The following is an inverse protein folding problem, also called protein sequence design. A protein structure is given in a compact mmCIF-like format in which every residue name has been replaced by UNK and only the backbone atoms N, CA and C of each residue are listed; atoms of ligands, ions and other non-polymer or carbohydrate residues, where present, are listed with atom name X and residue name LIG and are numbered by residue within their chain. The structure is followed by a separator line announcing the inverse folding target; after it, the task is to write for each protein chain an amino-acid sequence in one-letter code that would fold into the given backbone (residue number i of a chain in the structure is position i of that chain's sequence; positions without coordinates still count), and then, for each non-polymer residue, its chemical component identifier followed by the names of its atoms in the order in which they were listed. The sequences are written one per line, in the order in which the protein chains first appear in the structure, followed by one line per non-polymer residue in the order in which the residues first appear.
data_IF_600560659903
#
_entry.id   IF_600560659903
#
_cell.length_a   1.000
_cell.length_b   1.000
_cell.length_c   1.000
_cell.angle_alpha   90.00
_cell.angle_beta   90.00
_cell.angle_gamma   90.00
#
_symmetry.space_group_name_H-M   'P 1'
#
loop_
_entity.id
_entity.type
_entity.pdbx_description
1 polymer ?
#
# COMPACT_ATOMS: atom_id res chain seq x y z
N UNK A 1 61.34 8.50 -29.02
CA UNK A 1 60.62 6.78 -28.65
C UNK A 1 59.56 7.94 -27.58
N UNK A 2 58.26 8.22 -27.86
CA UNK A 2 57.33 8.65 -26.72
C UNK A 2 56.30 7.56 -26.56
N UNK A 3 55.95 7.04 -25.30
CA UNK A 3 54.92 6.16 -24.36
C UNK A 3 53.92 7.13 -24.21
N UNK A 4 52.89 7.06 -25.28
CA UNK A 4 51.53 7.43 -24.56
C UNK A 4 50.91 6.80 -23.69
N UNK A 5 51.11 7.09 -22.61
CA UNK A 5 50.17 6.81 -21.11
C UNK A 5 48.91 6.85 -21.05
N UNK A 6 47.68 5.73 -21.70
CA UNK A 6 46.24 6.27 -21.33
C UNK A 6 45.79 5.75 -20.42
N UNK A 7 45.51 6.09 -19.01
CA UNK A 7 44.98 6.15 -18.21
C UNK A 7 43.27 5.99 -18.92
N UNK A 8 42.58 4.30 -18.26
CA UNK A 8 41.35 4.20 -18.63
C UNK A 8 40.61 4.59 -17.06
N UNK A 9 39.92 4.81 -16.99
CA UNK A 9 39.16 5.23 -15.95
C UNK A 9 37.73 4.03 -15.55
N UNK A 10 37.87 3.05 -14.88
CA UNK A 10 36.29 2.47 -14.33
C UNK A 10 36.28 3.14 -13.96
N UNK A 11 34.44 3.62 -14.40
CA UNK A 11 33.25 4.12 -13.38
C UNK A 11 32.47 3.11 -12.81
N UNK A 12 32.51 2.91 -11.65
CA UNK A 12 31.44 1.91 -10.89
C UNK A 12 29.87 2.53 -11.39
N UNK A 13 29.16 2.29 -12.01
CA UNK A 13 27.79 1.86 -12.81
C UNK A 13 27.00 1.08 -12.36
N UNK A 14 26.14 1.64 -11.14
CA UNK A 14 24.85 0.73 -10.71
C UNK A 14 24.23 0.22 -12.04
N UNK A 15 24.06 -0.73 -12.81
CA UNK A 15 22.90 -1.16 -13.70
C UNK A 15 21.18 -0.94 -13.27
N UNK A 16 20.97 0.20 -14.07
CA UNK A 16 19.46 0.51 -13.60
C UNK A 16 18.80 -0.98 -13.79
N UNK A 17 17.77 -1.42 -13.09
CA UNK A 17 16.47 -2.59 -13.46
C UNK A 17 16.01 -2.19 -14.89
N UNK A 18 16.04 -3.11 -15.81
CA UNK A 18 15.57 -3.51 -17.02
C UNK A 18 13.97 -2.98 -16.72
N UNK A 19 13.62 -2.10 -17.52
CA UNK A 19 12.16 -1.63 -17.70
C UNK A 19 11.24 -3.14 -17.81
N UNK A 20 10.37 -4.08 -17.20
CA UNK A 20 9.88 -4.81 -17.52
C UNK A 20 10.41 -6.13 -17.17
N UNK A 21 11.65 -5.80 -16.32
CA UNK A 21 12.26 -7.04 -15.41
C UNK A 21 10.62 -7.47 -14.19
N UNK A 22 10.23 -8.85 -14.65
CA UNK A 22 9.30 -9.32 -13.78
C UNK A 22 9.82 -9.30 -11.93
N UNK A 23 9.44 -8.49 -11.15
CA UNK A 23 9.52 -8.32 -9.85
C UNK A 23 9.71 -9.33 -9.29
N UNK A 24 10.54 -9.68 -8.58
CA UNK A 24 11.12 -11.05 -8.28
C UNK A 24 10.52 -11.94 -6.57
N UNK A 25 9.36 -12.68 -6.31
CA UNK A 25 8.53 -12.78 -5.49
C UNK A 25 9.43 -12.93 -4.31
N UNK A 26 8.57 -12.31 -2.96
CA UNK A 26 9.45 -12.18 -1.65
C UNK A 26 8.76 -13.71 -0.95
N UNK A 27 9.59 -14.78 -0.92
CA UNK A 27 9.22 -15.70 -0.28
C UNK A 27 7.84 -16.39 -0.96
N UNK A 28 7.83 -16.99 -2.06
CA UNK A 28 6.47 -16.79 -3.14
C UNK A 28 5.54 -16.24 -3.39
N UNK A 29 5.57 -15.29 -2.71
CA UNK A 29 4.54 -13.90 -2.56
C UNK A 29 5.11 -12.85 -3.69
N UNK A 30 3.88 -12.64 -4.78
CA UNK A 30 4.05 -11.39 -5.66
C UNK A 30 3.32 -10.53 -5.67
N UNK A 31 3.58 -9.13 -5.26
CA UNK A 31 2.77 -8.39 -4.91
C UNK A 31 1.76 -7.95 -6.06
N UNK A 32 2.23 -7.67 -7.49
CA UNK A 32 1.48 -7.83 -8.56
C UNK A 32 0.31 -8.96 -8.98
N UNK A 33 0.86 -10.30 -8.45
CA UNK A 33 -0.38 -11.42 -8.49
C UNK A 33 -1.20 -11.59 -7.54
N UNK A 34 -0.91 -11.04 -6.57
CA UNK A 34 -1.88 -11.21 -5.62
C UNK A 34 -3.41 -10.10 -5.03
N UNK A 35 -2.85 -8.49 -6.09
CA UNK A 35 -3.82 -7.68 -6.21
C UNK A 35 -4.49 -8.20 -7.32
N UNK A 36 -5.68 -7.71 -7.16
CA UNK A 36 -6.91 -7.74 -8.42
C UNK A 36 -6.96 -7.03 -9.43
N UNK A 37 -6.79 -7.12 -11.03
CA UNK A 37 -6.90 -6.82 -12.19
C UNK A 37 -8.65 -6.12 -12.22
N UNK A 38 -8.58 -4.88 -12.82
CA UNK A 38 -9.52 -3.91 -13.37
C UNK A 38 -10.82 -4.57 -13.41
N UNK A 39 -10.65 -5.67 -14.31
CA UNK A 39 -11.91 -6.74 -14.34
C UNK A 39 -12.11 -7.55 -13.52
N UNK A 40 -11.50 -7.86 -12.00
CA UNK A 40 -12.20 -8.41 -11.14
C UNK A 40 -12.86 -7.10 -10.18
N UNK A 41 -11.94 -5.72 -9.47
CA UNK A 41 -12.47 -4.81 -9.30
C UNK A 41 -13.59 -4.01 -9.97
N UNK A 42 -13.40 -4.45 -11.17
CA UNK A 42 -15.08 -3.89 -11.81
C UNK A 42 -16.06 -4.46 -11.54
N UNK A 43 -15.95 -6.30 -11.10
CA UNK A 43 -16.86 -7.78 -10.68
C UNK A 43 -17.48 -6.88 -9.40
N UNK A 44 -16.71 -6.78 -8.35
CA UNK A 44 -16.57 -6.41 -7.14
C UNK A 44 -17.14 -5.45 -6.77
N UNK A 45 -17.51 -4.00 -7.54
CA UNK A 45 -17.82 -2.85 -7.14
C UNK A 45 -19.13 -2.82 -7.48
N UNK A 46 -19.57 -3.17 -8.95
CA UNK A 46 -20.50 -3.08 -9.50
C UNK A 46 -20.27 -1.78 -10.41
N UNK A 47 -19.13 -1.35 -10.68
CA UNK A 47 -19.24 0.11 -11.40
C UNK A 47 -18.80 -0.59 -13.09
N UNK A 48 -18.38 -1.57 -13.28
CA UNK A 48 -18.34 -1.77 -14.74
C UNK A 48 -17.60 -0.68 -15.44
N UNK A 49 -17.70 -0.32 -16.74
CA UNK A 49 -16.65 0.23 -17.32
C UNK A 49 -16.09 1.69 -16.89
N UNK A 50 -17.59 2.33 -15.82
CA UNK A 50 -16.82 3.33 -14.78
C UNK A 50 -15.38 3.50 -14.11
N UNK A 51 -15.77 2.03 -13.54
CA UNK A 51 -14.29 2.00 -12.87
C UNK A 51 -13.28 2.15 -13.64
N UNK A 52 -12.16 3.25 -13.36
CA UNK A 52 -11.28 3.52 -13.93
C UNK A 52 -10.06 3.73 -13.14
N UNK A 53 -8.69 3.30 -13.19
CA UNK A 53 -7.72 3.28 -12.45
C UNK A 53 -7.19 5.08 -12.54
N UNK A 54 -6.85 5.82 -11.51
CA UNK A 54 -5.92 6.87 -11.05
C UNK A 54 -4.70 6.79 -11.88
N UNK A 55 -4.26 7.41 -13.26
CA UNK A 55 -2.98 6.93 -13.72
C UNK A 55 -1.95 7.22 -12.29
N UNK A 56 -1.83 8.39 -12.07
CA UNK A 56 -1.12 9.08 -10.97
C UNK A 56 -0.57 8.08 -9.62
N UNK A 57 -2.00 6.79 -9.58
CA UNK A 57 -1.97 6.43 -8.28
C UNK A 57 -1.88 4.43 -8.46
N UNK A 58 -1.18 4.60 -9.64
CA UNK A 58 -0.92 3.10 -9.82
C UNK A 58 0.82 2.78 -9.87
N UNK A 59 1.42 2.68 -8.61
CA UNK A 59 2.58 2.86 -7.83
C UNK A 59 3.21 1.36 -7.67
N UNK A 60 4.28 1.04 -7.73
CA UNK A 60 5.22 0.11 -7.55
C UNK A 60 6.20 0.63 -5.99
N UNK A 61 6.12 2.11 -5.74
CA UNK A 61 7.06 2.58 -4.63
C UNK A 61 5.95 3.43 -3.56
N UNK A 62 5.77 3.30 -2.46
CA UNK A 62 4.93 4.15 -1.29
C UNK A 62 4.99 5.97 -1.66
N UNK A 63 4.14 6.35 -1.62
CA UNK A 63 3.80 7.66 -1.88
C UNK A 63 3.43 8.37 -0.88
N UNK A 64 4.49 9.83 -0.54
CA UNK A 64 4.20 10.50 0.63
C UNK A 64 3.40 11.77 -0.21
N UNK A 65 2.17 12.79 0.81
CA UNK A 65 1.32 13.09 0.38
C UNK A 65 1.98 14.52 1.41
N UNK A 66 3.25 14.92 0.87
CA UNK A 66 3.28 15.77 2.12
C UNK A 66 3.03 16.85 2.38
N UNK A 67 2.53 17.42 1.51
CA UNK A 67 1.82 18.72 2.00
C UNK A 67 0.60 18.66 2.48
N UNK A 68 -0.23 17.07 2.85
CA UNK A 68 -1.32 17.02 3.51
C UNK A 68 -0.60 16.49 4.57
N UNK A 69 0.66 15.48 4.74
CA UNK A 69 0.90 14.99 6.12
C UNK A 69 1.34 16.42 7.00
N UNK A 70 1.74 17.23 6.28
CA UNK A 70 2.29 18.18 7.17
C UNK A 70 1.15 19.35 7.88
N UNK A 71 0.11 18.37 7.80
CA UNK A 71 -1.07 19.52 8.08
C UNK A 71 -1.92 18.52 9.34
N UNK A 72 -1.48 17.65 9.30
CA UNK A 72 -1.79 16.37 10.41
C UNK A 72 -0.67 15.97 11.67
N UNK A 73 -1.51 16.11 12.45
CA UNK A 73 -0.86 15.82 14.05
C UNK A 73 0.23 14.93 13.45
N UNK A 74 1.72 14.60 14.20
CA UNK A 74 2.77 13.60 14.28
C UNK A 74 2.25 12.16 14.07
N UNK A 75 1.13 11.76 15.15
CA UNK A 75 0.77 10.50 14.92
C UNK A 75 -0.25 10.21 13.79
N UNK A 76 -0.93 11.03 12.82
CA UNK A 76 -2.02 10.78 12.21
C UNK A 76 -1.62 11.09 11.02
N UNK A 77 0.04 11.25 10.48
CA UNK A 77 0.50 11.56 9.12
C UNK A 77 0.45 10.36 8.23
N UNK A 78 0.43 8.90 9.09
CA UNK A 78 0.06 8.06 8.52
C UNK A 78 -1.15 7.29 7.28
N UNK A 79 -2.24 8.63 7.25
CA UNK A 79 -3.17 8.75 6.51
C UNK A 79 -2.50 9.37 5.41
N UNK A 80 -2.20 10.02 5.41
CA UNK A 80 -1.31 10.64 4.11
C UNK A 80 0.18 10.47 3.46
N UNK A 81 0.96 9.47 4.40
CA UNK A 81 1.96 8.79 4.12
C UNK A 81 1.84 7.59 4.28
N UNK A 82 2.17 6.92 3.06
CA UNK A 82 2.59 5.42 3.33
C UNK A 82 3.82 4.62 3.43
N UNK A 83 4.97 5.46 3.80
CA UNK A 83 5.99 5.04 4.45
C UNK A 83 5.74 5.27 5.77
N UNK A 84 4.42 6.20 6.80
CA UNK A 84 4.56 5.39 7.93
C UNK A 84 3.20 4.58 7.79
N UNK A 85 2.67 4.33 7.10
CA UNK A 85 1.87 3.11 6.94
C UNK A 85 2.69 1.52 6.59
N UNK A 86 3.66 1.28 5.65
CA UNK A 86 4.72 0.23 5.47
C UNK A 86 5.73 0.44 6.23
N UNK A 87 6.08 1.28 6.82
CA UNK A 87 7.84 1.56 6.69
C UNK A 87 8.42 1.11 5.79
N UNK A 88 9.96 0.89 5.88
CA UNK A 88 10.96 1.11 4.40
C UNK A 88 11.53 -0.61 4.24
N UNK A 89 11.19 -1.45 5.47
CA UNK A 89 11.97 -2.39 5.16
C UNK A 89 11.14 -3.88 4.12
N UNK A 90 10.47 -3.47 3.40
CA UNK A 90 9.70 -4.34 2.14
C UNK A 90 10.25 -4.61 1.32
N UNK A 91 10.21 -5.53 0.56
CA UNK A 91 11.12 -5.80 -0.60
C UNK A 91 10.29 -5.42 -1.87
N UNK A 92 9.14 -5.46 -1.55
CA UNK A 92 8.06 -5.55 -2.69
C UNK A 92 6.96 -4.56 -2.22
N UNK A 93 6.30 -3.99 -3.25
CA UNK A 93 5.18 -3.13 -2.77
C UNK A 93 4.66 -2.65 -4.24
N UNK A 94 3.07 -2.73 -4.17
CA UNK A 94 2.50 -2.24 -5.15
C UNK A 94 1.10 -1.83 -4.15
N UNK A 95 0.28 -0.41 -4.92
CA UNK A 95 -0.93 0.01 -4.67
C UNK A 95 -1.48 0.68 -5.93
N UNK A 96 -3.15 -0.08 -5.82
CA UNK A 96 -3.81 0.64 -7.20
C UNK A 96 -4.48 1.59 -6.51
N UNK A 97 -5.15 2.55 -6.92
CA UNK A 97 -5.97 3.40 -6.79
C UNK A 97 -7.34 3.64 -8.16
N UNK A 98 -8.58 3.36 -7.94
CA UNK A 98 -9.71 3.01 -8.34
C UNK A 98 -10.67 4.53 -8.35
N UNK A 99 -11.20 5.06 -8.55
CA UNK A 99 -12.56 5.95 -8.88
C UNK A 99 -13.68 5.60 -9.65
N UNK A 100 -14.89 5.78 -9.11
CA UNK A 100 -16.37 5.72 -9.90
C UNK A 100 -17.93 6.39 -9.49
N UNK A 101 -17.85 7.10 -10.24
CA UNK A 101 -17.10 8.10 -12.09
C UNK A 101 -15.71 8.99 -11.48
N UNK A 102 -15.11 9.76 -12.44
CA UNK A 102 -14.31 10.41 -11.77
C UNK A 102 -14.18 11.28 -10.42
N UNK A 103 -14.00 11.78 -9.60
CA UNK A 103 -14.55 12.85 -8.48
C UNK A 103 -15.33 12.27 -7.54
N UNK A 104 -16.37 10.77 -7.96
CA UNK A 104 -17.51 10.47 -7.05
C UNK A 104 -17.03 9.62 -6.07
N UNK A 105 -16.74 8.54 -5.66
CA UNK A 105 -16.28 7.26 -5.08
C UNK A 105 -14.77 6.57 -5.17
N UNK A 106 -13.84 6.47 -4.18
CA UNK A 106 -12.59 5.50 -4.50
C UNK A 106 -12.41 4.78 -3.47
N UNK A 107 -11.73 3.91 -4.26
CA UNK A 107 -10.95 2.49 -3.66
C UNK A 107 -10.01 2.17 -4.29
N UNK A 108 -9.13 1.80 -3.26
CA UNK A 108 -7.46 1.68 -3.07
C UNK A 108 -7.40 0.44 -2.62
N UNK A 109 -6.43 -0.49 -3.75
CA UNK A 109 -5.84 -1.85 -3.23
C UNK A 109 -4.28 -1.96 -2.99
N UNK A 110 -3.63 -2.30 -1.80
CA UNK A 110 -2.05 -2.07 -2.18
C UNK A 110 -1.74 -3.46 -1.10
N UNK A 111 -0.38 -3.83 -1.43
CA UNK A 111 0.00 -4.95 -0.68
C UNK A 111 1.82 -4.44 -0.57
N UNK A 112 2.50 -5.12 0.64
CA UNK A 112 3.76 -4.79 0.73
C UNK A 112 4.14 -6.27 1.07
N UNK A 113 5.22 -6.76 0.63
CA UNK A 113 5.54 -7.89 0.83
C UNK A 113 7.29 -7.74 1.84
N UNK A 114 7.50 -8.56 2.74
CA UNK A 114 8.62 -8.75 3.84
C UNK A 114 9.47 -9.68 3.56
N UNK A 115 10.80 -9.75 3.88
CA UNK A 115 11.99 -10.31 3.35
C UNK A 115 11.67 -11.82 4.52
N UNK A 116 10.76 -11.61 5.88
CA UNK A 116 9.96 -12.95 6.20
C UNK A 116 9.50 -12.62 7.01
N UNK A 117 8.18 -13.51 8.12
CA UNK A 117 7.03 -12.80 8.82
C UNK A 117 7.03 -12.14 9.65
N UNK A 118 8.66 -12.21 10.59
CA UNK A 118 8.26 -11.53 11.62
C UNK A 118 8.96 -10.26 11.36
N UNK A 119 9.38 -9.42 10.13
CA UNK A 119 9.46 -8.33 9.74
C UNK A 119 7.96 -7.72 9.32
N UNK A 120 7.18 -8.51 8.47
CA UNK A 120 5.73 -8.29 8.07
C UNK A 120 5.16 -7.76 9.65
N UNK A 121 4.95 -8.59 10.48
CA UNK A 121 4.57 -8.88 12.03
C UNK A 121 4.67 -7.51 12.23
N UNK A 122 5.90 -6.98 12.85
CA UNK A 122 6.57 -6.29 12.90
C UNK A 122 6.04 -4.75 12.40
N UNK A 123 5.95 -4.82 10.93
CA UNK A 123 5.67 -3.71 10.36
C UNK A 123 3.99 -3.10 11.09
N UNK A 124 3.02 -4.18 10.85
CA UNK A 124 1.91 -4.48 11.45
C UNK A 124 1.60 -3.61 12.80
N UNK A 125 2.15 -4.08 13.79
CA UNK A 125 2.09 -3.97 14.98
C UNK A 125 2.47 -2.15 15.18
N UNK A 126 3.48 -2.20 14.22
CA UNK A 126 4.18 -0.75 14.33
C UNK A 126 3.04 -0.11 13.61
N UNK A 127 2.28 -0.34 12.89
CA UNK A 127 0.51 0.69 11.99
C UNK A 127 -0.28 0.61 13.44
N UNK A 128 -0.48 -0.67 13.87
CA UNK A 128 -1.57 -0.41 14.77
C UNK A 128 -1.49 0.88 16.35
N UNK A 129 0.05 0.55 16.61
CA UNK A 129 0.89 1.62 17.86
C UNK A 129 0.28 2.60 17.16
N UNK A 130 0.94 3.31 15.70
CA UNK A 130 0.69 4.39 15.01
C UNK A 130 -0.76 4.91 15.02
N UNK A 131 -1.54 4.09 14.65
CA UNK A 131 -2.82 4.20 14.80
C UNK A 131 -3.56 4.82 16.46
N UNK A 132 -3.05 3.88 17.37
CA UNK A 132 -3.37 3.73 18.57
C UNK A 132 -2.92 5.04 19.38
N UNK A 133 -2.17 5.93 18.83
CA UNK A 133 -1.25 7.08 19.19
C UNK A 133 -2.25 8.23 18.53
N UNK A 134 -2.66 8.23 17.62
CA UNK A 134 -3.50 9.22 16.56
C UNK A 134 -4.69 8.88 17.02
N UNK A 135 -5.43 7.65 17.40
CA UNK A 135 -6.73 7.22 18.38
C UNK A 135 -6.52 8.45 19.31
N UNK A 136 -5.70 8.55 20.06
CA UNK A 136 -5.61 8.83 21.58
C UNK A 136 -5.34 10.41 21.56
N UNK A 137 -4.72 11.11 20.64
CA UNK A 137 -4.62 12.46 19.96
C UNK A 137 -5.85 13.17 19.76
N UNK A 138 -5.25 14.08 19.38
CA UNK A 138 -6.68 15.72 19.31
C UNK A 138 -7.03 15.12 18.11
N UNK A 139 -6.55 14.49 17.06
CA UNK A 139 -6.66 14.44 15.51
C UNK A 139 -7.49 12.71 15.43
N UNK A 140 -7.74 12.29 16.71
CA UNK A 140 -7.79 10.81 17.08
C UNK A 140 -9.45 11.06 15.83
N UNK A 141 -10.45 11.76 16.22
CA UNK A 141 -11.61 11.58 15.75
C UNK A 141 -11.58 12.07 13.91
N UNK A 142 -11.12 12.51 13.15
CA UNK A 142 -10.96 13.10 12.58
C UNK A 142 -10.29 12.19 11.51
N UNK A 143 -8.64 11.42 12.21
CA UNK A 143 -8.10 10.90 11.01
C UNK A 143 -8.29 9.53 11.21
N UNK A 144 -8.52 8.89 12.42
CA UNK A 144 -8.93 7.52 12.70
C UNK A 144 -10.88 7.14 12.58
N UNK A 145 -11.31 7.77 13.63
CA UNK A 145 -12.32 7.65 13.77
C UNK A 145 -12.68 6.03 14.66
N UNK A 146 -13.94 5.53 14.05
CA UNK A 146 -14.37 4.29 14.78
C UNK A 146 -13.14 2.94 14.42
N UNK A 147 -12.45 2.37 14.89
CA UNK A 147 -11.32 1.50 14.80
C UNK A 147 -11.58 0.46 15.61
N UNK A 148 -10.88 -0.60 15.04
CA UNK A 148 -10.49 -1.71 16.13
C UNK A 148 -9.40 -2.40 15.39
N UNK A 149 -8.53 -3.52 16.55
CA UNK A 149 -6.91 -4.14 15.64
C UNK A 149 -7.23 -5.58 16.37
N UNK A 150 -7.14 -6.43 15.47
CA UNK A 150 -6.48 -7.87 16.42
C UNK A 150 -5.07 -8.08 15.76
N UNK A 151 -4.66 -9.68 16.64
CA UNK A 151 -3.15 -9.40 15.80
C UNK A 151 -3.36 -9.65 14.35
N UNK A 152 -4.00 -10.04 13.54
CA UNK A 152 -3.28 -9.63 12.23
C UNK A 152 -4.64 -8.65 11.22
N UNK A 153 -5.61 -8.25 11.75
CA UNK A 153 -6.64 -7.09 10.81
C UNK A 153 -6.82 -6.21 12.03
N UNK A 154 -6.47 -4.71 11.00
CA UNK A 154 -6.58 -3.24 11.89
C UNK A 154 -7.69 -2.92 10.65
N UNK A 155 -9.25 -2.35 11.58
CA UNK A 155 -9.91 -1.62 10.57
C UNK A 155 -10.41 -0.09 11.29
N UNK A 156 -10.10 1.18 10.13
CA UNK A 156 -10.51 2.24 11.04
C UNK A 156 -11.15 2.96 10.17
N UNK A 157 -11.87 4.29 10.44
CA UNK A 157 -12.85 4.50 9.57
C UNK A 157 -12.71 6.21 9.57
N UNK A 158 -12.12 6.63 9.00
CA UNK A 158 -11.51 8.23 9.06
C UNK A 158 -12.62 9.06 8.23
N UNK A 159 -13.39 10.06 8.48
CA UNK A 159 -13.73 10.84 7.31
C UNK A 159 -14.49 10.40 6.71
N UNK A 160 -15.14 9.39 6.97
CA UNK A 160 -16.22 8.88 5.57
C UNK A 160 -15.70 7.94 5.12
N UNK A 161 -14.39 7.06 5.40
CA UNK A 161 -13.52 6.45 4.08
C UNK A 161 -13.55 5.14 5.50
N UNK A 162 -13.54 4.07 4.71
CA UNK A 162 -12.82 2.83 5.29
C UNK A 162 -11.45 2.40 4.87
N UNK A 163 -10.73 2.31 6.20
CA UNK A 163 -9.03 1.55 5.82
C UNK A 163 -9.01 0.41 6.30
N UNK A 164 -8.59 -0.84 5.87
CA UNK A 164 -8.16 -2.22 5.92
C UNK A 164 -7.03 -2.63 5.29
N UNK A 165 -6.47 -3.03 7.19
CA UNK A 165 -5.16 -3.85 6.64
C UNK A 165 -5.75 -5.35 6.98
N UNK A 166 -4.73 -6.23 6.50
CA UNK A 166 -4.46 -7.46 6.61
C UNK A 166 -3.00 -7.87 6.53
N UNK A 167 -2.22 -8.21 7.91
CA UNK A 167 -0.95 -9.11 7.73
C UNK A 167 -1.03 -10.70 7.66
N UNK A 168 -0.90 -11.46 6.53
CA UNK A 168 -0.77 -12.74 6.07
C UNK A 168 0.55 -13.26 5.56
N UNK A 169 0.86 -14.25 5.75
CA UNK A 169 2.40 -14.57 5.68
C UNK A 169 3.54 -13.12 5.62
N UNK A 170 4.03 -13.15 4.55
CA UNK A 170 4.95 -11.94 4.83
C UNK A 170 4.65 -10.96 4.00
N UNK A 171 3.02 -10.84 3.69
CA UNK A 171 2.30 -8.66 2.99
C UNK A 171 1.79 -8.99 4.15
N UNK A 172 1.85 -7.23 4.11
CA UNK A 172 0.83 -6.79 4.59
C UNK A 172 0.06 -5.80 3.87
N UNK A 173 -1.40 -5.94 3.41
CA UNK A 173 -2.46 -5.94 2.42
C UNK A 173 -2.98 -4.55 2.90
N UNK A 174 -3.12 -3.61 1.75
CA UNK A 174 -4.22 -2.29 2.58
C UNK A 174 -5.56 -2.14 1.16
N UNK A 175 -6.86 -2.55 1.92
CA UNK A 175 -7.47 -1.89 1.29
C UNK A 175 -8.52 -0.60 1.94
N UNK A 176 -8.74 0.43 0.99
CA UNK A 176 -9.19 1.66 1.67
C UNK A 176 -10.17 2.10 0.58
N UNK A 177 -10.86 2.73 1.09
CA UNK A 177 -12.99 3.08 0.38
C UNK A 177 -13.37 4.01 0.84
N UNK A 178 -13.82 4.96 -0.19
CA UNK A 178 -14.94 6.47 -0.03
C UNK A 178 -15.68 5.95 -0.99
N UNK A 179 -17.15 6.54 -0.52
CA UNK A 179 -18.09 6.16 -1.26
C UNK A 179 -18.54 5.13 -1.77
N UNK A 180 -18.28 3.88 -1.75
CA UNK A 180 -18.59 2.62 -1.64
C UNK A 180 -19.27 1.78 -0.43
N UNK A 181 -19.95 0.71 -0.77
CA UNK A 181 -20.31 0.07 0.46
C UNK A 181 -19.28 -0.56 1.31
N UNK A 182 -18.91 -0.60 2.60
CA UNK A 182 -18.37 -1.80 3.41
C UNK A 182 -18.41 -3.16 2.67
N UNK A 183 -19.11 -3.90 2.25
CA UNK A 183 -19.12 -5.24 1.71
C UNK A 183 -17.93 -4.99 0.15
N UNK A 184 -18.22 -4.03 -0.30
CA UNK A 184 -16.78 -3.73 -1.04
C UNK A 184 -15.49 -4.14 -0.88
N UNK A 185 -14.66 -3.12 0.17
CA UNK A 185 -13.94 -3.50 0.77
C UNK A 185 -13.32 -4.61 1.51
N UNK A 186 -14.53 -5.51 1.71
CA UNK A 186 -14.70 -6.80 2.24
C UNK A 186 -14.22 -7.80 1.31
N UNK A 187 -14.76 -7.91 0.29
CA UNK A 187 -15.24 -8.36 -0.73
C UNK A 187 -13.44 -8.63 -1.73
N UNK A 188 -12.78 -7.20 -2.04
CA UNK A 188 -11.48 -6.65 -2.25
C UNK A 188 -10.61 -7.27 -1.29
N UNK A 189 -10.82 -7.44 0.15
CA UNK A 189 -9.68 -7.91 0.85
C UNK A 189 -9.56 -9.44 1.18
N UNK A 190 -10.98 -9.69 0.83
CA UNK A 190 -11.26 -11.59 1.17
C UNK A 190 -10.14 -11.91 -0.30
N UNK A 191 -10.17 -11.33 -1.54
CA UNK A 191 -10.01 -11.79 -2.65
C UNK A 191 -8.51 -11.67 -2.57
N UNK A 192 -7.85 -10.57 -2.35
CA UNK A 192 -6.40 -10.25 -2.52
C UNK A 192 -5.57 -11.14 -1.32
N UNK A 193 -6.36 -11.33 0.20
CA UNK A 193 -5.66 -12.63 0.87
C UNK A 193 -5.53 -14.00 0.14
N UNK A 194 -6.77 -14.39 -0.12
CA UNK A 194 -7.24 -16.26 -1.17
C UNK A 194 -6.05 -16.26 -2.10
N UNK A 195 -5.51 -15.18 -2.81
CA UNK A 195 -3.96 -15.22 -3.49
C UNK A 195 -2.82 -15.23 -3.09
N UNK A 196 -2.88 -14.98 -1.98
CA UNK A 196 -1.33 -14.91 -1.01
C UNK A 196 -1.48 -16.81 -0.55
N UNK A 197 -0.27 -16.87 -1.46
CA UNK A 197 0.50 -18.71 -1.06
C UNK A 197 0.31 -18.90 0.71
N UNK A 198 0.00 -20.03 0.91
CA UNK A 198 -0.19 -21.07 2.50
C UNK A 198 0.88 -21.39 2.04
#
# INVERSE_FOLDING_TARGET
MALTAACTRVVDGSAAAQFGATRHSVQGVSVDAILLDQTRMRAITGAGEHLSIIPSMDGTNPVDIDALADTAPRECRFIYAETATFGADFEQFHKTTYQDPPDGALISEGAAAYPNVDTARHAFTSLVGTVEACANGSGGQLYVGDWNADATSLRLRPGGCGREYQVLSVALLEVTSCGFAQSVSDIVMTNIAANVPR
#
